data_IF_911990112290
#
_entry.id   IF_911990112290
#
_cell.length_a   1.000
_cell.length_b   1.000
_cell.length_c   1.000
_cell.angle_alpha   90.00
_cell.angle_beta   90.00
_cell.angle_gamma   90.00
#
_symmetry.space_group_name_H-M   'P 1'
#
loop_
_entity.id
_entity.type
_entity.pdbx_description
1 polymer ?
#
# COMPACT_ATOMS: atom_id res chain seq x y z
N UNK A 1 -6.93 14.02 15.05
CA UNK A 1 -6.31 12.95 15.04
C UNK A 1 -7.16 11.50 15.10
N UNK A 2 -7.45 11.30 13.76
CA UNK A 2 -8.37 9.75 13.31
C UNK A 2 -7.32 8.67 13.63
N UNK A 3 -7.45 8.03 14.73
CA UNK A 3 -6.65 6.95 14.22
C UNK A 3 -8.19 5.44 14.13
N UNK A 4 -7.57 5.04 13.31
CA UNK A 4 -8.15 3.87 13.02
C UNK A 4 -7.43 2.08 13.39
N UNK A 5 -7.52 1.80 13.70
CA UNK A 5 -7.08 0.39 13.73
C UNK A 5 -7.45 -0.76 13.11
N UNK A 6 -6.96 -1.39 12.29
CA UNK A 6 -7.44 -2.61 11.66
C UNK A 6 -7.21 -3.47 11.66
N UNK A 7 -7.47 -4.85 12.15
CA UNK A 7 -7.01 -6.13 11.90
C UNK A 7 -7.90 -7.01 11.51
N UNK A 8 -8.68 -7.08 10.17
CA UNK A 8 -9.30 -7.45 9.53
C UNK A 8 -10.43 -6.35 8.97
N UNK A 9 -10.32 -6.29 7.53
CA UNK A 9 -10.52 -4.98 6.80
C UNK A 9 -12.33 -5.16 5.74
N UNK A 10 -12.78 -4.49 6.01
CA UNK A 10 -14.02 -3.94 5.21
C UNK A 10 -13.62 -3.20 4.21
N UNK A 11 -13.30 -3.32 2.88
CA UNK A 11 -13.36 -2.65 2.06
C UNK A 11 -14.29 -1.58 1.74
N UNK A 12 -15.64 -1.71 2.32
CA UNK A 12 -16.63 -1.22 1.97
C UNK A 12 -17.17 0.06 2.26
N UNK A 13 -16.60 -0.08 3.88
CA UNK A 13 -16.94 1.18 4.83
C UNK A 13 -15.53 1.61 4.62
N UNK A 14 -14.79 1.36 4.53
CA UNK A 14 -13.36 2.43 4.52
C UNK A 14 -13.63 3.30 2.87
N UNK A 15 -13.93 2.66 2.12
CA UNK A 15 -14.22 3.41 0.94
C UNK A 15 -15.32 4.42 0.72
N UNK A 16 -16.22 3.67 1.62
CA UNK A 16 -17.64 4.69 1.85
C UNK A 16 -17.15 5.98 2.43
N UNK A 17 -16.68 5.87 3.66
CA UNK A 17 -15.90 6.75 4.94
C UNK A 17 -15.04 8.03 3.76
N UNK A 18 -14.02 7.14 2.69
CA UNK A 18 -12.87 8.26 1.94
C UNK A 18 -13.75 8.69 1.15
N UNK A 19 -14.84 8.36 0.07
CA UNK A 19 -16.09 9.40 -0.87
C UNK A 19 -16.61 10.07 0.30
N UNK A 20 -17.22 10.17 1.03
CA UNK A 20 -18.11 11.03 1.72
C UNK A 20 -17.10 12.03 2.48
N UNK A 21 -15.99 11.74 3.11
CA UNK A 21 -14.88 12.99 3.12
C UNK A 21 -13.99 13.55 1.81
N UNK A 22 -14.16 12.82 0.94
CA UNK A 22 -12.79 13.65 -0.34
C UNK A 22 -14.81 14.67 -1.04
N UNK A 23 -16.15 13.79 -0.80
CA UNK A 23 -17.04 14.87 -1.44
C UNK A 23 -17.08 16.01 -0.44
N UNK A 24 -17.31 15.70 0.84
CA UNK A 24 -17.06 17.08 1.22
C UNK A 24 -16.09 18.43 1.29
N UNK A 25 -14.80 17.93 0.40
CA UNK A 25 -14.01 18.77 0.37
C UNK A 25 -13.76 19.12 -0.85
N UNK A 26 -15.40 18.73 -1.99
CA UNK A 26 -15.48 19.11 -3.38
C UNK A 26 -14.59 18.37 -4.23
N UNK A 27 -13.49 16.97 -3.85
CA UNK A 27 -13.05 15.85 -4.12
C UNK A 27 -14.35 15.45 -5.39
N UNK A 28 -14.35 15.31 -6.43
CA UNK A 28 -14.78 14.93 -7.58
C UNK A 28 -14.01 13.45 -8.18
N UNK A 29 -14.83 12.32 -7.77
CA UNK A 29 -14.48 11.13 -7.67
C UNK A 29 -15.48 10.15 -8.89
N UNK A 30 -14.62 9.69 -9.81
CA UNK A 30 -15.01 9.01 -10.98
C UNK A 30 -14.65 7.48 -11.18
N UNK A 31 -15.57 6.77 -10.96
CA UNK A 31 -14.84 5.00 -11.10
C UNK A 31 -15.94 4.67 -11.84
N UNK A 32 -15.08 3.09 -11.90
CA UNK A 32 -15.53 2.83 -12.93
C UNK A 32 -15.36 2.36 -14.37
N UNK A 33 -14.49 3.41 -14.49
CA UNK A 33 -13.84 3.95 -15.80
C UNK A 33 -12.08 3.99 -16.10
N UNK A 34 -11.76 4.18 -17.17
CA UNK A 34 -9.90 4.13 -17.71
C UNK A 34 -10.27 5.63 -18.47
N UNK A 35 -9.02 6.21 -18.14
CA UNK A 35 -8.55 6.93 -18.97
C UNK A 35 -8.40 6.25 -20.70
N UNK A 36 -8.62 7.10 -21.85
CA UNK A 36 -8.39 6.18 -23.19
C UNK A 36 -8.20 7.02 -24.06
N UNK A 37 -8.21 8.30 -23.41
CA UNK A 37 -7.43 9.41 -24.20
C UNK A 37 -6.79 10.78 -23.25
N UNK A 38 -6.01 11.55 -24.43
CA UNK A 38 -5.83 13.04 -23.62
C UNK A 38 -6.22 13.69 -24.71
N UNK A 39 -6.59 15.26 -25.06
CA UNK A 39 -6.13 15.84 -25.80
C UNK A 39 -5.37 17.23 -25.31
N UNK A 40 -4.95 17.74 -26.17
CA UNK A 40 -3.59 19.16 -25.93
C UNK A 40 -3.93 20.22 -26.31
N UNK A 41 -3.55 20.92 -26.42
CA UNK A 41 -3.48 22.50 -26.67
C UNK A 41 -2.53 22.52 -27.60
N UNK A 42 -2.51 23.74 -28.37
CA UNK A 42 -1.48 24.26 -29.19
C UNK A 42 -0.20 23.90 -28.79
N UNK A 43 0.18 24.18 -27.61
CA UNK A 43 1.83 24.25 -27.44
C UNK A 43 1.95 22.85 -26.69
N UNK A 44 0.80 21.85 -26.98
CA UNK A 44 1.07 20.62 -26.19
C UNK A 44 0.74 20.39 -24.83
N UNK A 45 0.24 21.03 -24.00
CA UNK A 45 -0.21 21.07 -22.79
C UNK A 45 -1.49 19.92 -22.67
N UNK A 46 -1.65 18.70 -21.28
CA UNK A 46 -3.14 18.17 -21.61
C UNK A 46 -3.73 19.20 -20.95
N UNK A 47 -4.87 19.35 -21.63
CA UNK A 47 -6.44 20.00 -21.04
C UNK A 47 -7.35 18.86 -20.75
N UNK A 48 -7.52 18.23 -21.50
CA UNK A 48 -8.68 17.15 -21.19
C UNK A 48 -8.56 15.45 -20.89
N UNK A 49 -9.14 14.76 -20.49
CA UNK A 49 -8.81 13.26 -20.16
C UNK A 49 -10.37 12.72 -20.55
N UNK A 50 -9.79 11.90 -22.02
CA UNK A 50 -11.23 11.18 -22.22
C UNK A 50 -10.99 9.93 -21.72
N UNK A 51 -12.35 9.72 -20.61
CA UNK A 51 -12.66 8.55 -19.88
C UNK A 51 -13.32 7.47 -20.72
N UNK A 52 -13.47 5.72 -20.60
CA UNK A 52 -14.13 4.91 -21.57
C UNK A 52 -15.52 4.96 -21.29
N UNK A 53 -16.12 5.72 -20.46
CA UNK A 53 -17.30 6.06 -20.12
C UNK A 53 -17.43 7.36 -21.05
N UNK A 54 -18.08 7.95 -21.98
CA UNK A 54 -17.84 8.93 -23.10
C UNK A 54 -18.26 10.29 -22.28
N UNK A 55 -17.57 10.66 -21.15
CA UNK A 55 -17.56 11.76 -20.97
C UNK A 55 -15.80 12.34 -20.48
N UNK A 56 -16.11 13.42 -21.51
CA UNK A 56 -14.64 14.43 -21.61
C UNK A 56 -14.66 15.86 -20.44
N UNK A 57 -13.34 15.90 -19.93
CA UNK A 57 -12.79 16.51 -18.78
C UNK A 57 -12.08 17.61 -18.24
N UNK A 58 -12.61 18.70 -18.81
CA UNK A 58 -11.41 19.48 -19.31
C UNK A 58 -10.66 20.27 -17.56
N UNK A 59 -9.18 20.13 -17.27
CA UNK A 59 -8.60 19.57 -16.59
C UNK A 59 -7.50 20.84 -16.35
N UNK A 60 -6.98 21.30 -15.58
CA UNK A 60 -5.75 22.37 -14.81
C UNK A 60 -4.38 21.75 -15.21
N UNK A 61 -4.62 21.00 -14.21
CA UNK A 61 -3.55 19.79 -13.55
C UNK A 61 -3.78 18.26 -14.05
N UNK A 62 -3.04 17.05 -14.17
CA UNK A 62 -3.41 15.60 -14.23
C UNK A 62 -1.90 15.48 -13.34
N UNK A 63 -2.70 14.51 -12.54
CA UNK A 63 -1.55 13.54 -11.34
C UNK A 63 -1.91 12.26 -12.36
N UNK A 64 -0.39 11.13 -12.65
CA UNK A 64 -0.54 9.73 -12.85
C UNK A 64 0.22 9.01 -11.57
N UNK A 65 -0.26 8.26 -10.99
CA UNK A 65 0.32 7.57 -10.20
C UNK A 65 0.17 6.15 -11.64
N UNK A 66 1.48 5.68 -11.63
CA UNK A 66 1.58 4.61 -12.52
C UNK A 66 2.33 3.53 -11.52
N UNK A 67 2.04 1.92 -10.96
CA UNK A 67 2.88 1.70 -10.47
C UNK A 67 3.60 0.44 -11.42
N UNK A 68 4.60 1.08 -11.49
CA UNK A 68 5.45 0.13 -12.54
C UNK A 68 6.45 -0.64 -11.75
N UNK A 69 6.29 -2.51 -12.15
CA UNK A 69 6.73 -3.52 -11.69
C UNK A 69 7.88 -4.05 -11.85
N UNK A 70 8.72 -3.45 -10.86
CA UNK A 70 10.32 -3.82 -10.58
C UNK A 70 10.15 -5.13 -10.23
N UNK A 71 9.56 -5.78 -10.25
CA UNK A 71 8.98 -7.77 -9.16
C UNK A 71 9.90 -8.24 -10.76
N UNK A 72 10.20 -7.87 -11.46
CA UNK A 72 10.74 -8.94 -13.00
C UNK A 72 12.27 -9.41 -13.08
N UNK A 73 13.05 -8.93 -12.45
CA UNK A 73 13.96 -9.20 -12.22
C UNK A 73 15.03 -9.84 -11.21
N UNK A 74 13.85 -9.70 -9.78
CA UNK A 74 14.65 -10.65 -8.86
C UNK A 74 13.67 -12.04 -8.61
N UNK A 75 13.48 -12.78 -9.37
CA UNK A 75 12.74 -14.12 -9.32
C UNK A 75 13.08 -15.39 -8.42
N UNK A 76 13.56 -14.48 -7.48
CA UNK A 76 14.56 -15.56 -6.30
C UNK A 76 13.48 -15.77 -4.85
N UNK A 77 12.94 -16.71 -4.67
CA UNK A 77 12.37 -16.89 -3.12
C UNK A 77 13.75 -16.42 -2.19
N UNK A 78 13.26 -15.52 -1.94
CA UNK A 78 13.58 -15.36 -0.51
C UNK A 78 13.80 -16.00 1.07
N UNK A 79 14.11 -16.32 1.20
CA UNK A 79 14.33 -16.94 2.58
C UNK A 79 14.24 -16.15 3.63
N UNK A 80 14.04 -16.53 5.36
CA UNK A 80 13.98 -15.34 5.88
C UNK A 80 14.94 -14.61 6.52
N UNK A 81 16.27 -14.16 5.69
CA UNK A 81 17.04 -13.59 5.75
C UNK A 81 17.46 -12.83 4.80
N UNK A 82 16.43 -12.37 3.79
CA UNK A 82 16.74 -11.59 2.59
C UNK A 82 17.74 -12.01 1.52
N UNK A 83 18.54 -12.87 1.65
CA UNK A 83 19.48 -13.74 0.18
C UNK A 83 19.19 -14.30 -0.48
N UNK A 84 19.64 -13.65 -1.66
CA UNK A 84 19.23 -14.03 -2.93
C UNK A 84 19.63 -15.43 -3.47
N UNK A 85 19.64 -16.39 -4.49
CA UNK A 85 20.46 -16.80 -4.78
C UNK A 85 21.79 -17.10 -5.38
N UNK A 86 21.94 -15.66 -5.29
CA UNK A 86 23.56 -15.35 -6.09
C UNK A 86 24.47 -15.16 -4.74
N UNK A 87 25.66 -15.90 -3.86
CA UNK A 87 26.21 -15.76 -3.18
C UNK A 87 26.23 -13.80 -2.72
N UNK A 88 26.05 -13.57 -1.74
CA UNK A 88 26.41 -12.13 -1.10
C UNK A 88 25.46 -11.36 -2.00
N UNK A 89 24.27 -11.48 -2.52
CA UNK A 89 23.41 -10.87 -3.06
C UNK A 89 22.27 -10.89 -1.88
N UNK A 90 21.58 -9.36 -1.28
CA UNK A 90 20.64 -9.61 -1.03
C UNK A 90 19.70 -8.59 -1.43
N UNK A 91 18.05 -8.95 -1.07
CA UNK A 91 17.02 -8.01 -2.06
C UNK A 91 16.11 -7.78 -0.41
N UNK A 92 16.05 -6.45 -0.37
CA UNK A 92 15.26 -5.21 1.03
C UNK A 92 14.51 -4.90 0.11
N UNK A 93 12.59 -4.51 1.16
CA UNK A 93 11.63 -3.68 0.73
C UNK A 93 10.77 -3.94 -0.70
N UNK A 94 10.52 -2.99 -1.28
CA UNK A 94 9.76 -3.16 -2.44
C UNK A 94 9.73 -4.69 -3.33
N UNK A 95 11.43 -4.88 -4.10
CA UNK A 95 11.74 -5.86 -4.38
C UNK A 95 11.75 -7.01 -4.12
N UNK A 96 12.05 -7.44 -3.15
CA UNK A 96 11.83 -8.81 -2.18
C UNK A 96 10.56 -9.71 -2.48
N UNK A 97 10.67 -10.49 -2.68
CA UNK A 97 9.64 -11.45 -2.38
C UNK A 97 9.98 -12.42 -1.28
N UNK A 98 9.60 -12.43 -0.36
CA UNK A 98 10.15 -13.28 0.98
C UNK A 98 9.27 -14.12 1.49
N UNK A 99 8.93 -15.11 2.36
CA UNK A 99 8.44 -15.96 2.97
C UNK A 99 7.57 -14.99 4.58
N UNK A 100 6.67 -14.82 4.39
CA UNK A 100 6.01 -14.12 5.45
C UNK A 100 5.37 -15.47 6.29
N UNK A 101 6.31 -15.38 7.57
CA UNK A 101 6.28 -16.38 8.65
C UNK A 101 4.89 -16.44 9.17
N UNK A 102 4.16 -15.35 9.45
CA UNK A 102 2.64 -15.29 10.13
C UNK A 102 1.65 -15.86 9.29
N UNK A 103 1.60 -15.89 7.80
CA UNK A 103 1.02 -16.57 7.41
C UNK A 103 1.27 -18.24 6.13
N UNK A 104 2.53 -18.07 6.65
CA UNK A 104 3.50 -19.33 5.63
C UNK A 104 3.13 -19.39 4.01
N UNK A 105 3.75 -18.31 3.38
CA UNK A 105 3.34 -17.86 2.33
C UNK A 105 4.53 -17.00 1.75
N UNK A 106 4.26 -17.10 0.39
CA UNK A 106 5.53 -15.76 -0.20
C UNK A 106 4.84 -14.73 -0.38
N UNK A 107 5.50 -13.72 0.22
CA UNK A 107 4.65 -12.10 -0.31
C UNK A 107 5.47 -11.07 -0.63
N UNK A 108 5.07 -9.84 -1.03
CA UNK A 108 5.49 -8.72 -1.87
C UNK A 108 4.97 -7.53 -0.97
N UNK A 109 5.45 -6.71 -0.73
CA UNK A 109 4.78 -6.25 0.35
C UNK A 109 5.65 -4.63 0.23
N UNK A 110 4.60 -3.27 -0.46
CA UNK A 110 5.34 -1.99 -0.83
C UNK A 110 5.28 -1.25 0.79
N UNK A 111 5.53 -1.20 1.52
CA UNK A 111 5.80 -0.60 2.96
C UNK A 111 6.76 -0.37 3.32
N UNK A 112 6.82 0.94 3.95
CA UNK A 112 7.76 1.84 4.60
C UNK A 112 8.77 1.08 5.45
N UNK A 113 7.66 0.60 6.54
CA UNK A 113 7.87 -0.48 7.75
C UNK A 113 8.90 -1.45 7.18
N UNK A 114 8.27 -2.30 5.93
CA UNK A 114 9.20 -3.40 5.82
C UNK A 114 10.17 -2.91 5.18
N UNK A 115 10.60 -2.33 4.74
CA UNK A 115 11.79 -1.85 3.82
C UNK A 115 12.69 -1.29 4.52
N UNK A 116 12.08 -0.66 6.04
CA UNK A 116 13.04 -0.50 7.41
C UNK A 116 13.77 -1.84 7.39
N UNK A 117 12.67 -3.03 8.32
CA UNK A 117 12.81 -4.08 9.01
C UNK A 117 13.50 -4.88 8.47
N UNK A 118 13.39 -5.12 6.83
CA UNK A 118 14.01 -5.92 6.03
C UNK A 118 15.80 -5.82 5.90
N UNK A 119 15.76 -4.40 5.54
CA UNK A 119 17.18 -4.06 5.66
C UNK A 119 17.94 -4.53 6.56
N UNK A 120 17.39 -3.85 8.47
CA UNK A 120 18.10 -4.28 9.54
C UNK A 120 18.49 -5.79 9.28
N UNK A 121 17.33 -6.41 9.07
CA UNK A 121 17.33 -7.96 8.95
C UNK A 121 18.49 -8.82 8.21
N UNK A 122 18.71 -8.29 7.02
CA UNK A 122 19.63 -8.32 6.16
C UNK A 122 21.10 -8.09 6.36
N UNK A 123 21.25 -6.87 7.02
CA UNK A 123 22.60 -6.54 7.82
C UNK A 123 22.88 -7.42 9.06
N UNK A 124 21.86 -7.63 9.67
CA UNK A 124 22.36 -8.69 10.53
C UNK A 124 22.29 -10.32 10.44
N UNK A 125 22.05 -10.80 8.98
CA UNK A 125 22.23 -11.85 8.34
C UNK A 125 23.40 -11.79 8.30
N UNK A 126 24.35 -10.78 7.62
CA UNK A 126 25.50 -10.27 6.35
C UNK A 126 26.23 -10.30 7.97
N UNK A 127 26.49 -9.85 8.72
CA UNK A 127 26.89 -9.75 9.90
C UNK A 127 27.63 -11.30 10.88
N UNK A 128 26.25 -11.97 11.11
CA UNK A 128 25.90 -13.26 11.59
C UNK A 128 27.17 -14.24 10.80
N UNK A 129 26.81 -14.15 9.00
CA UNK A 129 26.96 -14.89 8.35
C UNK A 129 28.95 -14.74 8.58
N UNK A 130 29.21 -13.62 8.69
CA UNK A 130 30.97 -13.37 9.08
C UNK A 130 31.62 -13.92 10.53
N UNK A 131 30.36 -14.17 10.93
CA UNK A 131 30.94 -14.61 12.25
C UNK A 131 30.49 -15.86 12.56
N UNK A 132 29.73 -16.83 11.86
CA UNK A 132 29.59 -17.75 12.06
C UNK A 132 28.03 -18.16 13.07
N UNK A 133 27.53 -17.08 13.20
CA UNK A 133 26.23 -17.26 13.99
C UNK A 133 25.13 -17.53 13.78
N UNK A 134 24.12 -17.57 14.34
CA UNK A 134 22.66 -18.09 13.74
C UNK A 134 21.69 -16.26 13.83
N UNK A 135 21.02 -15.87 13.34
CA UNK A 135 19.93 -14.76 13.38
C UNK A 135 18.12 -15.58 13.42
N UNK A 136 17.58 -14.82 14.10
CA UNK A 136 16.44 -15.22 14.26
C UNK A 136 15.86 -14.76 12.47
N UNK A 137 14.57 -15.95 12.35
CA UNK A 137 13.73 -15.27 11.16
C UNK A 137 13.02 -14.38 11.11
N UNK A 138 13.29 -13.65 10.02
CA UNK A 138 12.46 -12.54 9.44
C UNK A 138 10.59 -12.77 9.83
N UNK A 139 10.35 -12.43 11.26
CA UNK A 139 8.78 -12.07 11.51
C UNK A 139 8.28 -11.06 11.11
N UNK A 140 7.39 -10.84 10.60
CA UNK A 140 7.08 -9.49 9.80
C UNK A 140 5.03 -9.84 9.84
N UNK A 141 5.00 -8.52 11.10
CA UNK A 141 3.40 -7.97 10.96
C UNK A 141 3.30 -6.86 10.12
N UNK A 142 2.39 -7.11 9.09
CA UNK A 142 2.08 -6.24 7.72
C UNK A 142 1.44 -4.71 8.35
N UNK A 143 2.16 -3.99 8.35
CA UNK A 143 1.75 -2.91 8.91
C UNK A 143 1.68 -1.30 7.28
N UNK A 144 0.25 -0.91 7.61
CA UNK A 144 0.51 -0.13 6.26
C UNK A 144 -0.38 1.16 7.16
N UNK A 145 -0.34 2.85 7.02
CA UNK A 145 -0.12 4.08 7.42
C UNK A 145 -0.85 5.24 6.81
N UNK A 146 -1.65 4.99 5.86
CA UNK A 146 -1.77 6.08 5.42
C UNK A 146 -2.24 7.02 5.73
N UNK A 147 -2.27 8.46 5.53
CA UNK A 147 -2.55 9.76 5.95
C UNK A 147 -3.06 10.56 4.88
N UNK A 148 -4.11 10.91 5.13
CA UNK A 148 -4.85 11.75 4.02
C UNK A 148 -5.64 12.66 4.41
N UNK A 149 -5.25 14.00 4.18
CA UNK A 149 -5.69 15.50 4.83
C UNK A 149 -5.95 15.12 6.64
N UNK A 150 -6.93 15.03 6.83
CA UNK A 150 -7.43 15.26 8.21
C UNK A 150 -7.29 13.64 9.29
N UNK A 151 -7.32 13.05 7.89
CA UNK A 151 -7.64 11.32 8.42
C UNK A 151 -5.82 10.32 8.76
N UNK A 152 -5.49 9.50 9.92
CA UNK A 152 -4.84 8.85 10.06
C UNK A 152 -5.15 7.15 10.14
N UNK A 153 -4.99 6.87 9.53
CA UNK A 153 -5.41 5.82 9.89
C UNK A 153 -3.77 4.18 9.67
N UNK A 154 -4.12 3.21 10.42
CA UNK A 154 -3.09 1.88 10.77
C UNK A 154 -3.83 1.04 10.30
N UNK A 155 -3.76 -0.08 9.59
CA UNK A 155 -3.48 -1.43 9.01
C UNK A 155 -2.93 -2.36 9.52
N UNK A 156 -2.90 -3.20 10.20
CA UNK A 156 -2.19 -4.42 10.92
C UNK A 156 -2.48 -5.95 10.25
N UNK A 157 -1.93 -6.63 9.75
CA UNK A 157 -2.26 -8.24 9.36
C UNK A 157 -2.53 -8.05 8.09
N UNK A 158 -3.63 -9.13 7.82
CA UNK A 158 -4.12 -9.59 6.46
C UNK A 158 -6.01 -8.78 6.34
N UNK A 159 -6.12 -8.79 5.23
CA UNK A 159 -7.55 -8.52 4.81
C UNK A 159 -8.64 -9.27 4.77
N UNK A 160 -8.60 -10.37 5.05
CA UNK A 160 -9.44 -12.00 4.99
C UNK A 160 -10.80 -12.10 5.92
N UNK A 161 -11.79 -12.62 5.57
CA UNK A 161 -12.48 -13.31 5.87
C UNK A 161 -14.03 -12.09 6.32
N UNK A 162 -14.89 -12.28 7.04
CA UNK A 162 -15.89 -11.59 7.43
C UNK A 162 -14.94 -10.43 8.32
N UNK A 163 -16.11 -9.34 8.06
CA UNK A 163 -15.63 -8.07 9.15
C UNK A 163 -16.59 -7.39 10.31
N UNK A 164 -16.50 -7.13 11.21
CA UNK A 164 -16.57 -6.79 12.17
C UNK A 164 -16.14 -4.79 12.40
N UNK A 165 -17.49 -4.64 12.17
CA UNK A 165 -17.48 -2.84 12.20
C UNK A 165 -17.94 -2.34 13.70
N UNK A 166 -16.39 -1.38 14.46
CA UNK A 166 -16.44 -1.06 15.84
C UNK A 166 -16.79 0.27 15.72
N UNK A 167 -16.93 0.93 16.74
CA UNK A 167 -17.24 2.45 16.83
C UNK A 167 -17.94 3.37 16.04
N UNK A 168 -17.46 4.71 15.87
CA UNK A 168 -18.18 5.40 15.46
C UNK A 168 -17.89 5.82 13.43
N UNK A 169 -18.27 5.46 12.82
CA UNK A 169 -18.24 5.31 11.37
C UNK A 169 -18.84 6.37 10.59
N UNK A 170 -19.39 7.22 11.33
CA UNK A 170 -20.24 8.26 10.84
C UNK A 170 -19.43 9.55 10.09
N UNK A 171 -19.18 9.83 8.91
CA UNK A 171 -18.39 10.63 8.60
C UNK A 171 -18.71 12.09 8.53
N UNK A 172 -19.83 12.06 8.73
CA UNK A 172 -20.38 13.65 9.63
C UNK A 172 -20.29 13.86 10.69
N UNK A 173 -19.87 13.11 11.41
CA UNK A 173 -19.00 12.92 13.05
C UNK A 173 -18.20 14.14 12.94
N UNK A 174 -18.40 15.04 14.10
CA UNK A 174 -17.34 15.59 14.48
C UNK A 174 -15.93 15.18 14.48
N UNK A 175 -15.65 14.06 15.18
CA UNK A 175 -14.54 13.58 15.47
C UNK A 175 -14.68 11.96 15.02
N UNK A 176 -15.06 11.12 14.05
CA UNK A 176 -15.04 9.86 13.46
C UNK A 176 -14.16 8.91 14.48
N UNK A 177 -14.20 8.24 14.89
CA UNK A 177 -13.23 6.84 15.13
C UNK A 177 -13.92 5.50 15.17
N UNK A 178 -13.50 4.77 14.78
CA UNK A 178 -13.92 3.59 14.44
C UNK A 178 -12.85 2.25 13.96
N UNK A 179 -13.18 1.21 14.20
CA UNK A 179 -12.33 0.24 13.92
C UNK A 179 -13.04 -1.13 13.15
N UNK A 180 -11.80 -2.19 12.80
CA UNK A 180 -12.53 -3.37 12.25
C UNK A 180 -11.57 -4.51 12.33
N UNK A 181 -12.40 -5.40 12.38
CA UNK A 181 -11.32 -6.54 12.27
C UNK A 181 -12.35 -7.93 11.77
#
# INVERSE_FOLDING_TARGET
>A
MVSVHCPGFSPLALLLSMRIVNANKGIKIIKGTVAVGFTSDSNGEVTEVKLKVAECWKLTLLLVLVEDLLQRYLKGRLMFFFKTSVPNVYAVGDVATFLMKLYDDLSSVEHVDHARISADQAGKAIKASEKGESVVEYDYLPYFYPRSIDLARQFYGENVGDTVLLGDNNPQSPKPKFGSY
#
